data_IF_383460265721
#
_entry.id   IF_383460265721
#
_cell.length_a   1.000
_cell.length_b   1.000
_cell.length_c   1.000
_cell.angle_alpha   90.00
_cell.angle_beta   90.00
_cell.angle_gamma   90.00
#
_symmetry.space_group_name_H-M   'P 1'
#
loop_
_entity.id
_entity.type
_entity.pdbx_description
1 polymer ?
#
# COMPACT_ATOMS: atom_id res chain seq x y z
N UNK A 1 -2.17 11.87 -27.63
CA UNK A 1 -2.50 10.43 -27.19
C UNK A 1 -1.80 10.29 -25.85
N UNK A 2 -0.50 10.41 -25.79
CA UNK A 2 0.53 10.40 -24.83
C UNK A 2 0.20 11.55 -24.04
N UNK A 3 0.24 12.73 -23.58
CA UNK A 3 0.15 14.09 -22.95
C UNK A 3 -1.05 13.40 -22.10
N UNK A 4 -1.94 12.46 -22.37
CA UNK A 4 -3.71 12.80 -22.06
C UNK A 4 -3.24 11.16 -21.52
N UNK A 5 -3.14 9.98 -21.76
CA UNK A 5 -2.77 8.97 -21.05
C UNK A 5 -1.37 9.66 -19.79
N UNK A 6 -0.39 10.18 -19.82
CA UNK A 6 1.10 10.46 -18.78
C UNK A 6 -0.29 11.31 -17.97
N UNK A 7 -0.94 12.19 -17.84
CA UNK A 7 -1.73 13.20 -17.12
C UNK A 7 -2.83 12.03 -16.49
N UNK A 8 -3.81 10.90 -16.94
CA UNK A 8 -4.58 10.32 -16.71
C UNK A 8 -3.57 9.27 -14.98
N UNK A 9 -2.93 8.61 -15.88
CA UNK A 9 -1.95 7.64 -15.21
C UNK A 9 -1.42 8.74 -14.19
N UNK A 10 -0.55 9.76 -13.95
CA UNK A 10 -0.09 10.19 -12.95
C UNK A 10 -1.19 10.86 -12.11
N UNK A 11 -2.58 10.97 -12.53
CA UNK A 11 -3.60 11.32 -11.62
C UNK A 11 -4.14 10.26 -10.33
N UNK A 12 -3.80 8.94 -11.04
CA UNK A 12 -4.20 7.75 -10.59
C UNK A 12 -3.41 7.42 -9.45
N UNK A 13 -2.26 7.67 -10.02
CA UNK A 13 -1.03 7.51 -9.04
C UNK A 13 -0.91 8.29 -7.53
N UNK A 14 -0.99 9.71 -7.82
CA UNK A 14 -1.65 10.70 -6.86
C UNK A 14 -2.50 10.30 -6.26
N UNK A 15 -4.04 10.02 -6.70
CA UNK A 15 -4.82 9.36 -6.12
C UNK A 15 -4.12 8.31 -5.08
N UNK A 16 -3.98 6.79 -5.64
CA UNK A 16 -3.15 5.98 -5.06
C UNK A 16 -1.95 6.59 -3.67
N UNK A 17 -1.25 7.52 -3.56
CA UNK A 17 -0.42 7.66 -2.95
C UNK A 17 -1.27 8.86 -1.87
N UNK A 18 -1.85 9.53 -2.45
CA UNK A 18 -3.22 10.09 -0.83
C UNK A 18 -3.97 8.85 -0.62
N UNK A 19 -4.51 7.46 -0.68
CA UNK A 19 -5.26 6.33 -0.61
C UNK A 19 -4.23 6.00 0.51
N UNK A 20 -3.66 5.86 -0.28
CA UNK A 20 -2.12 5.07 0.69
C UNK A 20 -1.66 5.91 2.23
N UNK A 21 -1.33 7.40 2.34
CA UNK A 21 -1.53 8.37 3.15
C UNK A 21 -2.47 7.90 3.81
N UNK A 22 -4.09 8.21 3.77
CA UNK A 22 -5.36 7.85 4.41
C UNK A 22 -5.49 6.46 5.23
N UNK A 23 -4.78 5.28 4.39
CA UNK A 23 -4.51 4.24 5.15
C UNK A 23 -3.60 3.86 6.06
N UNK A 24 -2.80 5.09 6.32
CA UNK A 24 -1.67 4.41 7.15
C UNK A 24 -1.97 5.25 8.15
N UNK A 25 -2.97 6.62 8.05
CA UNK A 25 -3.32 7.41 9.69
C UNK A 25 -4.23 6.77 10.35
N UNK A 26 -4.76 5.66 9.20
CA UNK A 26 -5.95 5.16 9.95
C UNK A 26 -5.49 3.71 10.72
N UNK A 27 -4.30 3.26 10.07
CA UNK A 27 -3.78 2.24 10.69
C UNK A 27 -2.96 2.35 12.45
N UNK A 28 -2.25 3.74 12.02
CA UNK A 28 -2.08 4.22 13.50
C UNK A 28 -3.03 4.62 13.91
N UNK A 29 -4.01 5.60 13.95
CA UNK A 29 -5.27 5.79 14.74
C UNK A 29 -6.12 5.04 15.20
N UNK A 30 -7.15 3.92 14.44
CA UNK A 30 -7.73 2.86 14.76
C UNK A 30 -6.84 1.34 14.54
N UNK A 31 -5.99 1.45 15.01
CA UNK A 31 -4.95 -0.37 14.53
C UNK A 31 -6.21 -1.05 14.97
N UNK A 32 -6.69 -1.01 16.47
CA UNK A 32 -7.41 -2.07 17.07
C UNK A 32 -8.69 -2.41 15.95
N UNK A 33 -9.39 -1.73 15.43
CA UNK A 33 -10.55 -1.57 14.76
C UNK A 33 -10.16 -2.48 13.62
N UNK A 34 -8.66 -2.19 12.88
CA UNK A 34 -8.02 -2.16 11.66
C UNK A 34 -7.74 -3.62 11.46
N UNK A 35 -7.48 -4.04 12.28
CA UNK A 35 -6.03 -5.67 12.87
C UNK A 35 -7.06 -5.93 13.28
N UNK A 36 -8.06 -5.97 14.40
CA UNK A 36 -8.84 -7.41 15.32
C UNK A 36 -9.13 -8.77 14.14
N UNK A 37 -9.95 -8.43 13.37
CA UNK A 37 -10.18 -9.57 12.58
C UNK A 37 -9.18 -10.30 11.88
N UNK A 38 -7.77 -9.67 11.38
CA UNK A 38 -6.50 -10.20 11.49
C UNK A 38 -5.76 -11.35 12.44
N UNK A 39 -6.39 -10.61 14.08
CA UNK A 39 -5.71 -11.57 14.97
C UNK A 39 -6.70 -12.59 15.30
N UNK A 40 -7.42 -12.53 15.39
CA UNK A 40 -8.50 -13.41 15.47
C UNK A 40 -8.59 -14.18 14.06
N UNK A 41 -8.62 -14.37 13.34
CA UNK A 41 -8.50 -15.02 12.35
C UNK A 41 -6.81 -15.89 11.99
N UNK A 42 -6.04 -15.37 12.73
CA UNK A 42 -4.46 -16.21 12.70
C UNK A 42 -4.79 -16.65 13.90
N UNK A 43 -5.27 -16.22 15.36
CA UNK A 43 -5.04 -16.75 16.59
C UNK A 43 -6.35 -17.65 17.14
N UNK A 44 -7.21 -17.43 16.53
CA UNK A 44 -8.34 -17.67 17.02
C UNK A 44 -9.25 -17.05 18.52
N UNK A 45 -8.68 -15.85 18.83
CA UNK A 45 -8.83 -15.59 19.99
C UNK A 45 -8.70 -14.31 19.78
N UNK A 46 -10.41 -13.55 20.64
CA UNK A 46 -10.74 -12.00 20.70
C UNK A 46 -9.40 -11.57 21.15
N UNK A 47 -8.90 -10.18 20.12
CA UNK A 47 -8.07 -9.09 20.72
C UNK A 47 -8.33 -8.54 21.92
N UNK A 48 -9.60 -7.95 22.09
CA UNK A 48 -10.18 -7.60 23.34
C UNK A 48 -9.62 -7.96 24.67
N UNK A 49 -9.95 -9.46 24.45
CA UNK A 49 -9.55 -10.63 25.46
C UNK A 49 -8.33 -10.98 25.55
N UNK A 50 -7.12 -10.95 25.04
CA UNK A 50 -6.15 -10.98 24.81
C UNK A 50 -5.37 -9.77 25.20
N UNK A 51 -5.94 -8.40 25.56
CA UNK A 51 -5.77 -7.45 25.96
C UNK A 51 -5.45 -7.40 26.95
N UNK A 52 -7.34 -7.01 27.93
CA UNK A 52 -7.84 -7.56 29.17
C UNK A 52 -6.69 -8.58 29.86
N UNK A 53 -6.74 -9.84 29.43
CA UNK A 53 -5.42 -10.63 30.22
C UNK A 53 -4.12 -10.83 30.37
N UNK A 54 -3.73 -9.42 29.84
CA UNK A 54 -2.60 -8.72 29.94
C UNK A 54 -1.42 -9.59 28.88
N UNK A 55 -2.30 -9.75 27.59
CA UNK A 55 -1.32 -10.19 27.05
C UNK A 55 0.06 -9.35 26.13
N UNK A 56 1.15 -9.76 26.53
CA UNK A 56 2.19 -8.77 26.17
C UNK A 56 2.34 -9.24 24.12
N UNK A 57 1.75 -10.71 23.43
CA UNK A 57 2.13 -10.74 22.42
C UNK A 57 0.99 -9.73 21.89
N UNK A 58 -0.10 -9.45 22.48
CA UNK A 58 -1.25 -9.07 21.57
C UNK A 58 -0.76 -7.09 21.70
N UNK A 59 -0.35 -7.02 22.75
CA UNK A 59 0.40 -5.70 23.00
C UNK A 59 1.30 -4.93 21.95
N UNK A 60 2.29 -6.23 22.28
CA UNK A 60 3.08 -6.07 20.61
C UNK A 60 3.07 -5.86 19.15
N UNK A 61 1.95 -7.14 18.68
CA UNK A 61 1.45 -7.35 17.74
C UNK A 61 0.89 -6.03 17.57
N UNK A 62 -0.11 -5.39 18.34
CA UNK A 62 -0.62 -3.62 18.10
C UNK A 62 0.18 -2.93 17.46
N UNK A 63 1.76 -2.69 18.43
CA UNK A 63 2.17 -1.73 18.02
C UNK A 63 3.34 -1.95 16.72
N UNK A 64 3.38 -3.27 16.82
CA UNK A 64 4.12 -3.38 15.62
C UNK A 64 3.06 -3.04 14.15
N UNK A 65 1.66 -3.03 14.14
CA UNK A 65 0.83 -2.18 13.30
C UNK A 65 1.07 -0.92 13.33
N UNK A 66 1.24 -0.80 14.16
CA UNK A 66 1.32 1.33 14.32
C UNK A 66 2.57 1.66 13.76
N UNK A 67 3.82 0.99 13.95
CA UNK A 67 4.90 1.31 13.19
C UNK A 67 4.91 0.99 11.67
N UNK A 68 3.97 0.01 11.17
CA UNK A 68 4.18 0.04 9.92
C UNK A 68 3.18 0.94 9.16
N UNK A 69 2.08 1.46 9.93
CA UNK A 69 1.50 2.07 9.34
C UNK A 69 2.27 3.90 9.34
N UNK A 70 3.20 4.00 10.42
CA UNK A 70 4.23 4.72 10.49
C UNK A 70 5.02 5.00 9.32
N UNK A 71 5.85 3.69 8.67
CA UNK A 71 6.56 3.77 7.19
C UNK A 71 5.97 4.00 6.11
N UNK A 72 4.48 3.42 6.69
CA UNK A 72 3.71 3.55 5.40
C UNK A 72 3.03 5.41 4.52
N UNK A 73 3.35 6.00 6.09
CA UNK A 73 3.20 7.24 5.39
C UNK A 73 4.62 7.64 4.66
N UNK A 74 5.44 7.53 4.98
CA UNK A 74 6.83 7.87 4.46
C UNK A 74 7.11 7.71 3.49
N UNK A 75 6.77 6.09 2.95
CA UNK A 75 6.61 5.61 1.46
C UNK A 75 5.65 6.76 1.31
N UNK A 76 4.53 7.00 0.85
CA UNK A 76 3.06 7.42 0.97
C UNK A 76 3.94 8.51 -0.04
N UNK A 77 4.48 9.80 1.44
CA UNK A 77 5.08 10.97 1.15
C UNK A 77 5.98 10.73 -0.37
N UNK A 78 6.96 10.02 0.15
CA UNK A 78 8.18 9.86 -0.76
C UNK A 78 7.33 9.58 -2.54
N UNK A 79 6.12 8.84 -2.59
CA UNK A 79 5.50 8.18 -3.73
C UNK A 79 4.85 9.72 -4.28
N UNK A 80 4.16 10.70 -3.13
CA UNK A 80 3.58 11.70 -3.82
C UNK A 80 4.73 12.92 -4.49
N UNK A 81 5.38 12.97 -3.75
CA UNK A 81 6.90 13.28 -4.56
C UNK A 81 7.52 13.08 -6.13
N UNK A 82 7.62 11.98 -5.63
CA UNK A 82 8.26 11.26 -7.15
C UNK A 82 7.29 11.54 -8.40
N UNK A 83 5.80 11.20 -7.65
CA UNK A 83 4.53 11.17 -9.17
C UNK A 83 4.90 12.77 -9.38
N UNK A 84 4.64 14.00 -8.26
CA UNK A 84 4.34 15.02 -8.70
C UNK A 84 5.43 15.17 -9.52
N UNK A 85 6.74 14.98 -9.44
CA UNK A 85 7.90 15.95 -10.14
C UNK A 85 8.48 15.36 -10.71
N UNK A 86 8.69 13.99 -10.89
CA UNK A 86 8.92 13.26 -12.19
C UNK A 86 8.22 12.09 -12.96
N UNK A 87 7.73 11.29 -12.22
CA UNK A 87 6.57 10.74 -13.31
C UNK A 87 5.58 11.10 -14.12
N UNK A 88 4.86 12.60 -13.39
CA UNK A 88 4.28 12.98 -13.99
C UNK A 88 4.41 13.85 -15.22
N UNK A 89 6.00 13.88 -15.15
CA UNK A 89 6.61 14.36 -16.61
C UNK A 89 7.51 13.43 -17.75
N UNK A 90 7.01 12.10 -17.25
CA UNK A 90 7.28 10.73 -17.95
C UNK A 90 8.82 10.28 -17.84
N UNK A 91 9.68 10.37 -16.59
CA UNK A 91 10.78 10.36 -16.24
C UNK A 91 10.82 8.63 -16.30
N UNK A 92 11.31 8.10 -17.00
CA UNK A 92 11.80 6.25 -17.11
C UNK A 92 11.79 5.87 -15.55
N UNK A 93 12.74 6.23 -15.00
CA UNK A 93 13.59 5.73 -14.03
C UNK A 93 12.49 5.94 -12.92
N UNK A 94 11.50 6.75 -12.69
CA UNK A 94 10.27 7.40 -11.83
C UNK A 94 9.32 5.86 -11.66
N UNK A 95 9.12 5.53 -13.40
CA UNK A 95 7.98 4.41 -13.30
C UNK A 95 8.80 3.17 -12.76
N UNK A 96 10.32 2.90 -12.56
CA UNK A 96 11.04 1.46 -12.37
C UNK A 96 10.85 1.52 -11.08
N UNK A 97 11.17 3.08 -10.40
CA UNK A 97 11.27 2.75 -8.93
C UNK A 97 10.12 2.51 -7.85
N UNK A 98 8.61 3.31 -8.98
CA UNK A 98 7.50 3.36 -8.56
C UNK A 98 6.70 1.72 -8.27
N UNK A 99 7.91 0.32 -9.70
CA UNK A 99 7.17 -0.73 -10.01
C UNK A 99 8.07 -1.29 -9.12
N UNK A 100 9.23 -1.31 -8.90
CA UNK A 100 10.30 -2.13 -8.34
C UNK A 100 9.49 -1.69 -6.83
N UNK A 101 9.34 -0.76 -5.88
CA UNK A 101 9.05 -0.37 -4.82
C UNK A 101 7.33 -1.22 -4.57
N UNK A 102 6.72 -0.92 -5.39
CA UNK A 102 5.38 -1.26 -5.23
C UNK A 102 4.82 -2.72 -5.07
N UNK A 103 5.95 -3.59 -6.10
CA UNK A 103 6.39 -5.24 -6.33
C UNK A 103 6.83 -5.85 -5.27
N UNK A 104 7.97 -4.93 -4.16
CA UNK A 104 8.31 -5.29 -2.96
C UNK A 104 7.06 -5.31 -1.92
N UNK A 105 6.50 -4.12 -1.73
CA UNK A 105 5.76 -3.77 -0.88
C UNK A 105 4.38 -4.82 -0.64
N UNK A 106 3.78 -4.78 -2.17
CA UNK A 106 2.38 -5.61 -2.33
C UNK A 106 2.73 -6.77 -2.64
N UNK A 107 3.65 -6.97 -3.44
CA UNK A 107 4.04 -8.53 -3.44
C UNK A 107 4.77 -9.47 -2.74
N UNK A 108 5.65 -8.63 -1.39
CA UNK A 108 5.91 -9.28 0.10
C UNK A 108 4.41 -9.58 0.65
N UNK A 109 3.48 -8.58 0.42
CA UNK A 109 2.69 -8.70 1.75
C UNK A 109 1.61 -10.01 1.10
N UNK A 110 1.12 -9.63 -0.60
CA UNK A 110 0.05 -10.48 -0.95
C UNK A 110 0.64 -12.55 -1.06
N UNK A 111 1.83 -12.16 -1.26
CA UNK A 111 2.97 -13.59 -1.14
C UNK A 111 3.35 -14.11 0.34
N UNK A 112 3.56 -13.37 0.75
CA UNK A 112 3.73 -14.01 2.09
C UNK A 112 2.39 -14.34 2.51
N UNK A 113 1.47 -13.95 2.73
CA UNK A 113 -0.18 -14.11 3.23
C UNK A 113 -0.64 -15.59 2.23
N UNK A 114 -0.27 -15.61 1.20
CA UNK A 114 -0.73 -16.78 0.46
C UNK A 114 0.38 -17.84 1.14
N UNK A 115 1.37 -17.84 1.03
CA UNK A 115 2.74 -19.07 1.40
C UNK A 115 2.27 -19.86 3.33
N UNK A 116 1.78 -18.75 3.39
CA UNK A 116 1.05 -19.43 4.96
C UNK A 116 -0.02 -19.74 5.23
N UNK A 117 -0.98 -19.86 4.11
CA UNK A 117 -2.28 -19.96 3.37
C UNK A 117 -3.39 -18.68 4.22
N UNK A 118 -2.58 -17.85 5.03
CA UNK A 118 -3.61 -16.63 5.41
C UNK A 118 -4.45 -15.29 4.54
N UNK A 119 -5.17 -15.99 3.52
CA UNK A 119 -5.61 -15.02 2.92
C UNK A 119 -6.97 -14.61 2.74
N UNK A 120 -6.88 -13.87 3.92
CA UNK A 120 -9.08 -14.01 4.26
C UNK A 120 -9.15 -12.56 3.85
N UNK A 121 -10.43 -12.18 3.47
CA UNK A 121 -11.29 -10.74 3.27
C UNK A 121 -11.58 -9.75 4.32
N UNK A 122 -10.50 -9.82 4.94
CA UNK A 122 -10.43 -8.60 6.28
C UNK A 122 -10.30 -7.41 5.64
N UNK A 123 -11.08 -6.53 6.63
CA UNK A 123 -10.80 -5.58 6.39
C UNK A 123 -9.52 -4.50 5.86
N UNK A 124 -8.26 -5.18 6.68
CA UNK A 124 -7.20 -4.35 6.07
C UNK A 124 -6.66 -5.32 4.90
N UNK A 125 -7.02 -7.01 4.71
CA UNK A 125 -6.65 -6.94 2.96
C UNK A 125 -7.33 -6.25 2.29
N UNK A 126 -8.57 -5.80 2.35
CA UNK A 126 -9.13 -5.06 1.65
C UNK A 126 -8.64 -3.72 1.26
N UNK A 127 -8.40 -2.82 2.29
CA UNK A 127 -6.95 -1.92 1.87
C UNK A 127 -6.21 -1.71 1.26
N UNK A 128 -5.68 -3.08 0.84
CA UNK A 128 -4.47 -3.48 0.57
C UNK A 128 -4.82 -4.18 -0.54
N UNK A 129 -5.84 -4.95 -1.33
CA UNK A 129 -6.18 -5.21 -2.30
C UNK A 129 -6.79 -4.17 -3.65
N UNK A 130 -7.52 -2.91 -2.79
CA UNK A 130 -7.74 -1.22 -3.55
C UNK A 130 -6.32 -1.13 -3.74
N UNK A 131 -5.68 -0.83 -2.95
CA UNK A 131 -4.36 -0.24 -3.37
C UNK A 131 -3.11 -0.13 -4.22
N UNK A 132 -3.44 -2.05 -4.35
CA UNK A 132 -2.96 -2.68 -4.96
C UNK A 132 -2.90 -2.36 -7.04
N UNK A 133 -4.86 -2.71 -6.81
CA UNK A 133 -5.42 -1.94 -7.93
C UNK A 133 -4.92 -0.24 -8.55
N UNK A 134 -5.24 0.42 -7.66
CA UNK A 134 -4.61 1.92 -8.27
C UNK A 134 -3.70 1.53 -8.26
N UNK A 135 -2.39 1.18 -7.97
CA UNK A 135 -1.32 1.09 -7.92
C UNK A 135 -0.69 0.65 -9.78
N UNK A 136 -1.62 -1.07 -9.69
CA UNK A 136 -1.14 -1.07 -10.90
C UNK A 136 -1.79 -0.36 -12.20
N UNK A 137 -2.91 0.46 -12.22
CA UNK A 137 -3.63 0.94 -13.24
C UNK A 137 -2.82 2.01 -12.97
N UNK A 138 -2.57 2.81 -12.36
CA UNK A 138 -1.42 3.74 -12.03
C UNK A 138 -0.19 3.99 -12.92
N UNK A 139 0.35 2.45 -12.93
CA UNK A 139 1.72 2.01 -13.74
C UNK A 139 1.38 1.68 -15.02
N UNK A 140 0.18 1.12 -14.74
CA UNK A 140 0.03 0.63 -16.86
C UNK A 140 -0.86 1.14 -17.59
N UNK A 141 -1.37 2.29 -17.45
CA UNK A 141 -2.30 3.51 -18.30
C UNK A 141 -1.28 4.13 -18.62
N UNK A 142 0.30 4.84 -18.40
CA UNK A 142 1.08 5.76 -18.78
C UNK A 142 1.96 5.29 -19.24
N UNK A 143 2.47 3.56 -18.96
CA UNK A 143 3.49 2.66 -19.30
C UNK A 143 3.90 3.15 -20.73
N UNK A 144 3.32 3.00 -21.90
CA UNK A 144 3.37 3.40 -23.22
C UNK A 144 3.99 4.75 -23.69
N UNK A 145 3.52 5.66 -23.17
CA UNK A 145 3.26 6.81 -22.82
C UNK A 145 4.98 7.18 -22.36
N UNK A 146 5.56 6.46 -20.94
CA UNK A 146 7.06 6.55 -20.91
C UNK A 146 7.85 5.40 -20.68
N UNK A 147 7.41 4.62 -21.55
CA UNK A 147 8.28 3.58 -21.66
C UNK A 147 8.92 3.70 -23.42
N UNK A 148 7.82 3.98 -24.34
CA UNK A 148 8.38 3.87 -25.59
C UNK A 148 8.48 5.13 -26.30
N UNK A 149 8.44 6.35 -25.20
CA UNK A 149 9.00 7.50 -25.44
C UNK A 149 10.23 7.26 -26.69
N UNK A 150 10.59 7.50 -27.78
CA UNK A 150 11.57 7.79 -28.37
C UNK A 150 12.80 8.83 -27.60
N UNK A 151 13.77 8.65 -27.80
CA UNK A 151 14.77 9.27 -27.30
C UNK A 151 15.20 10.29 -28.50
N UNK A 152 14.20 11.19 -28.60
CA UNK A 152 14.58 12.39 -29.66
C UNK A 152 16.52 12.51 -28.85
#
# INVERSE_FOLDING_TARGET
>A
MEKSTLKIGSSIMMAMAVFALVVSILWISITEVMFVSDYLAYTGQSLSDALASGSKSAELWLTTKRLWGVELIGISVLMLFVTAKSYSKGERWSWYALLLTGCILWGSLIGYKVTIGYFQPTMSSMTFIVGAILFAIGLAVPATAILVKKSE
#
